data_IF_678472800242
#
_entry.id   IF_678472800242
#
_cell.length_a   1.000
_cell.length_b   1.000
_cell.length_c   1.000
_cell.angle_alpha   90.00
_cell.angle_beta   90.00
_cell.angle_gamma   90.00
#
_symmetry.space_group_name_H-M   'P 1'
#
loop_
_entity.id
_entity.type
_entity.pdbx_description
1 polymer ?
#
# COMPACT_ATOMS: atom_id res chain seq x y z
N UNK A 1 -1.99 -2.31 24.58
CA UNK A 1 -1.42 -3.82 23.62
C UNK A 1 -0.45 -3.18 22.16
N UNK A 2 -0.70 -1.95 21.78
CA UNK A 2 0.59 -0.76 20.83
C UNK A 2 1.15 -0.34 21.25
N UNK A 3 1.67 -0.55 22.74
CA UNK A 3 2.63 0.68 23.07
C UNK A 3 3.96 0.62 22.73
N UNK A 4 4.79 1.51 23.23
CA UNK A 4 5.76 1.88 22.65
C UNK A 4 6.87 0.31 22.57
N UNK A 5 6.80 -0.40 23.74
CA UNK A 5 7.52 -1.39 24.46
C UNK A 5 7.20 -2.60 22.84
N UNK A 6 6.02 -2.68 22.77
CA UNK A 6 5.70 -3.65 21.28
C UNK A 6 6.49 -2.87 19.90
N UNK A 7 6.40 -1.76 19.62
CA UNK A 7 6.96 -0.82 18.70
C UNK A 7 8.46 -1.25 18.62
N UNK A 8 8.90 -1.44 19.97
CA UNK A 8 10.45 -1.17 20.08
C UNK A 8 11.00 -2.37 19.88
N UNK A 9 9.93 -3.78 20.00
CA UNK A 9 10.48 -5.16 20.24
C UNK A 9 10.18 -5.61 18.30
N UNK A 10 9.25 -4.79 17.92
CA UNK A 10 8.98 -5.11 16.85
C UNK A 10 10.25 -4.72 16.13
N UNK A 11 10.60 -3.38 16.03
CA UNK A 11 11.54 -2.38 15.66
C UNK A 11 12.60 -3.55 15.80
N UNK A 12 13.38 -4.07 16.69
CA UNK A 12 14.28 -4.57 17.20
C UNK A 12 14.70 -6.19 16.05
N UNK A 13 12.96 -6.73 15.81
CA UNK A 13 13.14 -7.97 15.25
C UNK A 13 13.54 -7.68 13.85
N UNK A 14 12.98 -6.56 13.49
CA UNK A 14 13.09 -5.90 12.13
C UNK A 14 14.23 -4.86 11.46
N UNK A 15 15.29 -5.18 12.59
CA UNK A 15 16.28 -4.39 12.59
C UNK A 15 16.78 -4.24 11.59
N UNK A 16 17.13 -5.25 10.84
CA UNK A 16 18.09 -5.38 9.01
C UNK A 16 17.51 -4.76 7.82
N UNK A 17 15.89 -5.53 8.30
CA UNK A 17 15.16 -4.63 7.07
C UNK A 17 14.35 -3.37 6.87
N UNK A 18 14.85 -2.82 8.08
CA UNK A 18 14.10 -1.12 8.84
C UNK A 18 15.33 -0.59 7.62
N UNK A 19 16.55 -1.25 8.34
CA UNK A 19 17.96 -0.66 7.78
C UNK A 19 17.88 -0.73 6.21
N UNK A 20 17.70 -1.82 5.64
CA UNK A 20 17.65 -2.05 3.97
C UNK A 20 16.27 -0.89 3.44
N UNK A 21 15.46 -0.80 4.14
CA UNK A 21 14.17 0.49 3.50
C UNK A 21 14.43 1.72 4.06
N UNK A 22 14.80 1.92 5.15
CA UNK A 22 15.67 3.31 5.00
C UNK A 22 16.87 3.59 3.90
N UNK A 23 17.72 2.72 3.53
CA UNK A 23 18.19 3.01 2.87
C UNK A 23 17.92 3.33 1.54
N UNK A 24 16.92 2.02 1.05
CA UNK A 24 16.10 2.58 0.07
C UNK A 24 15.63 4.02 -0.45
N UNK A 25 14.67 4.74 0.75
CA UNK A 25 14.20 6.15 0.87
C UNK A 25 15.33 7.06 0.55
N UNK A 26 16.49 6.73 1.42
CA UNK A 26 17.76 7.54 0.94
C UNK A 26 18.13 7.66 -0.38
N UNK A 27 17.75 6.41 -1.30
CA UNK A 27 18.48 6.41 -2.46
C UNK A 27 17.38 6.56 -3.64
N UNK A 28 16.81 7.07 -2.99
CA UNK A 28 15.27 7.68 -3.72
C UNK A 28 15.55 9.16 -4.54
N UNK A 29 16.92 9.60 -3.96
CA UNK A 29 17.76 10.68 -4.69
C UNK A 29 18.12 12.19 -3.38
N UNK A 30 18.44 13.00 -4.25
CA UNK A 30 19.26 14.11 -2.82
C UNK A 30 17.84 15.17 -2.58
N UNK A 31 17.97 15.38 -1.23
CA UNK A 31 16.44 15.95 -0.73
C UNK A 31 16.24 14.81 -0.13
N UNK A 32 16.34 13.93 0.10
CA UNK A 32 15.46 13.24 1.51
C UNK A 32 15.87 13.21 2.52
N UNK A 33 15.21 13.73 3.62
CA UNK A 33 15.83 13.70 5.37
C UNK A 33 16.34 12.41 5.59
N UNK A 34 17.36 11.98 6.51
CA UNK A 34 17.86 11.15 6.30
C UNK A 34 16.86 10.85 8.07
N UNK A 35 16.55 11.45 8.48
CA UNK A 35 15.31 11.65 9.51
C UNK A 35 13.92 10.50 9.21
N UNK A 36 13.37 11.52 8.65
CA UNK A 36 12.61 11.01 7.38
C UNK A 36 12.22 9.50 6.98
N UNK A 37 13.42 9.05 6.31
CA UNK A 37 13.85 8.15 5.85
C UNK A 37 13.87 6.94 7.32
N UNK A 38 14.40 7.38 8.39
CA UNK A 38 14.91 6.70 9.24
C UNK A 38 13.10 6.67 9.53
N UNK A 39 12.66 7.39 10.16
CA UNK A 39 11.18 7.67 10.84
C UNK A 39 9.84 6.32 9.39
N UNK A 40 10.21 6.60 8.73
CA UNK A 40 9.30 6.07 7.73
C UNK A 40 9.69 4.70 7.88
N UNK A 41 10.91 3.98 7.91
CA UNK A 41 10.99 2.57 7.42
C UNK A 41 10.61 2.15 8.95
N UNK A 42 10.90 2.57 10.20
CA UNK A 42 10.27 1.80 10.99
C UNK A 42 8.73 1.85 11.59
N UNK A 43 8.43 3.07 10.73
CA UNK A 43 6.85 3.29 11.48
C UNK A 43 6.04 2.19 10.41
N UNK A 44 7.05 1.71 9.22
CA UNK A 44 5.94 0.77 8.60
C UNK A 44 6.23 -0.44 8.79
N UNK A 45 7.31 -0.62 9.13
CA UNK A 45 7.20 -2.27 9.85
C UNK A 45 6.99 -2.89 10.86
N UNK A 46 7.00 -1.34 11.94
CA UNK A 46 6.09 -1.69 13.00
C UNK A 46 4.32 -1.45 12.96
N UNK A 47 4.16 -1.06 11.86
CA UNK A 47 2.82 -0.48 12.03
C UNK A 47 2.27 -1.81 11.05
N UNK A 48 2.69 -2.59 10.00
CA UNK A 48 2.62 -3.76 9.87
C UNK A 48 2.32 -4.84 11.10
N UNK A 49 3.47 -4.99 11.78
CA UNK A 49 3.22 -5.83 12.49
C UNK A 49 2.27 -5.60 13.57
N UNK A 50 1.53 -4.30 14.01
CA UNK A 50 0.31 -3.93 14.53
C UNK A 50 -1.25 -4.09 13.98
N UNK A 51 -0.95 -4.07 12.62
CA UNK A 51 -2.13 -4.97 11.46
C UNK A 51 -2.11 -6.25 11.60
N UNK A 52 -1.15 -7.24 11.38
CA UNK A 52 -1.19 -7.99 11.72
C UNK A 52 -1.59 -8.69 12.97
N UNK A 53 -1.77 -8.40 13.91
CA UNK A 53 -2.38 -8.70 14.67
C UNK A 53 -3.99 -7.89 15.34
N UNK A 54 -4.10 -6.79 14.64
CA UNK A 54 -5.56 -6.25 14.70
C UNK A 54 -6.34 -6.83 13.90
N UNK A 55 -5.91 -7.39 12.10
CA UNK A 55 -6.60 -8.15 11.66
C UNK A 55 -6.36 -9.35 11.52
N UNK A 56 -6.16 -9.91 12.53
CA UNK A 56 -5.98 -11.47 13.06
C UNK A 56 -5.53 -12.49 12.05
N UNK A 57 -3.82 -11.85 11.27
CA UNK A 57 -3.65 -12.62 10.29
C UNK A 57 -3.35 -14.14 10.65
N UNK A 58 -4.03 -14.87 10.12
CA UNK A 58 -3.05 -16.64 10.54
C UNK A 58 -3.09 -17.10 9.45
N UNK A 59 -3.19 -16.95 8.00
CA UNK A 59 -3.21 -17.55 6.63
C UNK A 59 -1.84 -16.74 6.17
N UNK A 60 -1.04 -18.01 5.80
CA UNK A 60 -0.31 -17.91 4.59
C UNK A 60 -0.63 -17.32 3.22
N UNK A 61 -2.22 -17.29 3.13
CA UNK A 61 -2.37 -17.13 1.59
C UNK A 61 -3.36 -16.03 2.01
N UNK A 62 -3.02 -14.66 1.63
CA UNK A 62 -3.76 -13.35 1.39
C UNK A 62 -5.42 -13.33 0.82
N UNK A 63 -5.34 -14.72 -0.11
CA UNK A 63 -6.33 -14.42 -0.60
C UNK A 63 -7.29 -15.81 0.57
N UNK A 64 -7.06 -16.47 1.02
CA UNK A 64 -7.35 -17.31 1.99
C UNK A 64 -7.87 -16.03 3.02
N UNK A 65 -7.33 -15.58 3.58
CA UNK A 65 -7.60 -14.49 4.47
C UNK A 65 -8.77 -13.43 3.76
N UNK A 66 -8.40 -12.75 2.83
CA UNK A 66 -9.67 -12.10 1.80
C UNK A 66 -11.24 -12.92 2.07
N UNK A 67 -11.36 -14.16 1.59
CA UNK A 67 -12.72 -15.12 2.00
C UNK A 67 -13.11 -14.80 3.17
N UNK A 68 -12.27 -14.98 4.42
CA UNK A 68 -12.54 -15.24 5.48
C UNK A 68 -13.09 -13.91 6.14
N UNK A 69 -12.54 -12.80 5.63
CA UNK A 69 -13.18 -10.90 5.74
C UNK A 69 -14.34 -10.79 4.95
N UNK A 70 -14.62 -11.63 3.37
CA UNK A 70 -15.59 -11.22 3.34
C UNK A 70 -16.75 -12.45 3.43
N UNK A 71 -16.65 -13.47 4.22
CA UNK A 71 -17.54 -13.85 5.02
C UNK A 71 -17.95 -13.38 6.95
N UNK A 72 -17.21 -12.19 6.53
CA UNK A 72 -17.69 -11.70 8.60
C UNK A 72 -17.15 -12.30 9.24
N UNK A 73 -15.68 -13.27 9.35
CA UNK A 73 -14.94 -14.20 9.79
C UNK A 73 -13.61 -13.22 10.60
N UNK A 74 -13.01 -12.26 9.85
CA UNK A 74 -11.98 -11.72 10.19
C UNK A 74 -12.47 -10.13 10.06
N UNK A 75 -11.92 -9.48 11.01
CA UNK A 75 -12.20 -8.28 10.94
C UNK A 75 -12.00 -7.02 9.28
N UNK A 76 -10.47 -7.40 9.11
CA UNK A 76 -9.91 -6.77 8.04
C UNK A 76 -9.18 -7.26 7.74
N UNK A 77 -8.52 -7.11 6.65
CA UNK A 77 -7.23 -7.48 5.65
C UNK A 77 -6.95 -7.92 3.71
N UNK A 78 -8.47 -6.84 3.68
CA UNK A 78 -8.47 -7.36 2.43
C UNK A 78 -7.03 -5.90 1.72
N UNK A 79 -6.58 -6.22 0.31
CA UNK A 79 -5.73 -5.05 0.04
C UNK A 79 -5.68 -3.43 -0.02
N UNK A 80 -6.93 -3.00 0.02
CA UNK A 80 -7.37 -1.52 0.36
C UNK A 80 -7.29 -1.52 1.77
N UNK A 81 -7.27 -2.41 2.86
CA UNK A 81 -7.54 -1.76 4.28
C UNK A 81 -6.25 -1.86 4.92
N UNK A 82 -5.04 -2.53 4.38
CA UNK A 82 -3.57 -2.70 4.57
C UNK A 82 -2.93 -1.30 4.15
N UNK A 83 -3.51 -0.93 2.74
CA UNK A 83 -3.00 0.65 2.23
C UNK A 83 -3.59 1.66 2.82
N UNK A 84 -5.19 1.53 3.24
CA UNK A 84 -5.54 3.10 3.37
C UNK A 84 -5.25 2.52 4.91
N UNK A 85 -5.16 2.27 5.82
CA UNK A 85 -4.52 2.02 7.22
C UNK A 85 -2.99 2.18 7.26
N UNK A 86 -2.19 2.25 6.44
CA UNK A 86 -0.81 2.39 6.51
C UNK A 86 -0.69 4.04 5.78
N UNK A 87 -1.71 4.64 4.78
CA UNK A 87 -1.63 5.46 4.45
C UNK A 87 -2.35 6.62 5.29
N UNK A 88 -2.71 6.14 6.48
CA UNK A 88 -3.09 7.41 7.50
C UNK A 88 -2.40 7.28 8.33
N UNK A 89 -1.54 5.92 8.72
CA UNK A 89 -0.63 5.99 9.67
C UNK A 89 0.85 7.28 9.10
N UNK A 90 0.88 7.03 7.45
CA UNK A 90 2.25 7.41 7.44
C UNK A 90 1.59 9.14 7.34
N UNK A 91 0.53 9.35 7.27
CA UNK A 91 0.18 10.38 7.10
C UNK A 91 0.25 11.77 8.39
N UNK A 92 0.60 10.72 9.60
CA UNK A 92 0.69 11.62 10.81
C UNK A 92 1.93 11.57 11.08
N UNK A 93 2.81 11.42 10.39
CA UNK A 93 4.69 11.63 10.31
C UNK A 93 4.75 12.87 9.86
N UNK A 94 3.71 13.75 9.32
CA UNK A 94 3.92 14.87 8.67
C UNK A 94 5.24 14.85 8.24
N UNK A 95 5.57 14.20 6.82
CA UNK A 95 6.91 14.84 6.49
C UNK A 95 7.34 15.60 5.26
N UNK A 96 8.26 15.97 5.07
CA UNK A 96 8.39 17.17 4.30
C UNK A 96 9.09 16.79 3.00
N UNK A 97 10.02 15.99 3.15
CA UNK A 97 10.77 15.31 2.23
C UNK A 97 10.15 14.20 1.40
N UNK A 98 8.93 13.86 2.23
CA UNK A 98 8.65 12.06 1.56
C UNK A 98 6.98 12.68 1.03
N UNK A 99 6.60 11.61 0.14
CA UNK A 99 4.86 12.34 0.07
C UNK A 99 4.34 10.80 -0.40
N UNK A 100 3.22 10.70 0.01
CA UNK A 100 2.64 9.67 0.04
C UNK A 100 2.09 9.84 -1.11
N UNK A 101 1.85 8.40 -2.13
CA UNK A 101 1.03 8.02 -3.40
C UNK A 101 -0.01 6.58 -3.59
N UNK A 102 -0.93 6.79 -4.08
CA UNK A 102 -1.86 5.43 -3.42
C UNK A 102 -1.96 5.08 -5.14
N UNK A 103 -0.94 3.67 -5.34
CA UNK A 103 -1.15 2.58 -6.94
C UNK A 103 -2.78 1.52 -6.64
N UNK A 104 -2.94 1.32 -7.50
CA UNK A 104 -3.99 0.17 -8.17
C UNK A 104 -3.63 -0.44 -9.53
N UNK A 105 -3.27 -1.95 -9.11
CA UNK A 105 -3.22 -2.48 -10.22
C UNK A 105 -3.83 -3.47 -10.83
N UNK A 106 -4.21 -3.90 -11.64
CA UNK A 106 -5.17 -5.16 -12.27
C UNK A 106 -6.72 -4.29 -12.11
N UNK A 107 -6.81 -3.41 -12.32
CA UNK A 107 -8.50 -2.43 -12.04
C UNK A 107 -9.08 -2.27 -13.73
N UNK A 108 -7.98 -3.01 -15.12
CA UNK A 108 -8.94 -3.09 -16.29
C UNK A 108 -8.97 -4.58 -16.67
N UNK A 109 -8.88 -5.43 -15.35
CA UNK A 109 -8.76 -6.99 -15.98
C UNK A 109 -9.31 -8.13 -15.64
N UNK A 110 -9.69 -8.96 -15.14
CA UNK A 110 -10.23 -10.12 -15.01
C UNK A 110 -9.70 -10.52 -13.32
N UNK A 111 -8.21 -10.14 -13.40
CA UNK A 111 -7.83 -10.73 -11.88
C UNK A 111 -8.34 -9.71 -10.42
N UNK A 112 -8.13 -10.43 -9.95
CA UNK A 112 -7.85 -9.30 -8.47
C UNK A 112 -7.28 -8.05 -8.58
N UNK A 113 -8.36 -6.75 -8.27
CA UNK A 113 -7.78 -5.47 -8.17
C UNK A 113 -7.05 -5.52 -6.85
N UNK A 114 -6.12 -5.22 -7.35
CA UNK A 114 -4.53 -4.73 -6.10
C UNK A 114 -4.36 -3.22 -5.69
N UNK A 115 -4.48 -3.03 -4.21
CA UNK A 115 -4.48 -1.13 -4.02
C UNK A 115 -2.89 -1.13 -2.95
N UNK A 116 -2.40 -0.60 -3.35
CA UNK A 116 -0.97 -0.60 -2.32
C UNK A 116 -0.59 0.72 -1.78
N UNK A 117 -0.13 1.52 -0.81
CA UNK A 117 0.57 2.56 -0.44
C UNK A 117 2.12 2.66 -1.05
N UNK A 118 2.22 3.82 -1.34
CA UNK A 118 3.68 4.10 -2.41
C UNK A 118 4.09 5.03 -1.52
N UNK A 119 5.27 4.99 -0.82
CA UNK A 119 6.07 6.71 -0.27
C UNK A 119 7.00 6.68 -1.07
N UNK A 120 7.14 8.44 -1.82
CA UNK A 120 8.76 8.65 -2.67
C UNK A 120 9.17 9.94 -1.90
N UNK A 121 10.00 10.04 -2.68
CA UNK A 121 10.68 12.00 -2.82
C UNK A 121 9.33 12.71 -2.81
N UNK A 122 9.67 13.67 -2.10
CA UNK A 122 8.24 14.72 -2.20
C UNK A 122 8.29 15.76 -4.20
N UNK A 123 7.49 15.27 -4.59
CA UNK A 123 7.77 16.05 -5.76
C UNK A 123 8.31 15.24 -7.28
N UNK A 124 8.66 14.00 -6.67
CA UNK A 124 8.87 12.95 -7.62
C UNK A 124 7.28 12.39 -8.06
N UNK A 125 7.57 11.66 -9.76
CA UNK A 125 6.77 10.41 -9.99
C UNK A 125 6.59 9.04 -9.48
N UNK A 126 5.28 9.04 -9.07
CA UNK A 126 4.87 7.44 -8.03
C UNK A 126 5.63 6.39 -8.53
N UNK A 127 5.73 6.67 -10.06
CA UNK A 127 6.97 5.39 -10.73
C UNK A 127 8.07 4.90 -10.07
N UNK A 128 8.52 6.71 -9.36
CA UNK A 128 10.08 6.60 -9.43
C UNK A 128 10.27 6.28 -7.84
N UNK A 129 9.30 5.87 -7.19
CA UNK A 129 8.74 6.06 -5.79
C UNK A 129 8.84 4.47 -5.02
N UNK A 130 9.05 4.27 -3.57
CA UNK A 130 8.97 2.80 -3.42
C UNK A 130 7.40 2.55 -2.94
N UNK A 131 7.09 1.07 -3.38
CA UNK A 131 5.70 0.50 -3.24
C UNK A 131 5.73 -0.20 -1.52
N UNK A 132 4.66 0.13 -1.16
CA UNK A 132 5.03 -0.68 0.24
C UNK A 132 3.44 -1.74 0.50
N UNK A 133 3.68 -3.17 0.40
CA UNK A 133 2.71 -3.92 0.05
C UNK A 133 2.88 -4.87 1.09
N UNK A 134 2.34 -5.01 2.51
CA UNK A 134 2.32 -5.98 3.23
C UNK A 134 1.22 -6.79 2.70
N UNK A 135 -0.02 -7.11 2.02
CA UNK A 135 -0.91 -7.77 2.02
C UNK A 135 -0.48 -8.78 1.02
N UNK A 136 1.05 -8.54 -0.06
CA UNK A 136 1.53 -10.00 -0.45
C UNK A 136 1.62 -10.66 -0.11
N UNK A 137 2.40 -10.99 1.32
CA UNK A 137 3.15 -11.66 2.10
C UNK A 137 1.94 -11.77 3.07
N UNK A 138 0.66 -11.81 3.51
CA UNK A 138 -0.45 -11.91 4.30
C UNK A 138 0.64 -11.68 5.97
N UNK A 139 1.00 -9.94 5.34
CA UNK A 139 1.59 -9.19 7.29
C UNK A 139 3.25 -9.09 7.02
N UNK A 140 3.71 -9.93 5.76
CA UNK A 140 5.41 -10.05 5.68
C UNK A 140 5.18 -9.16 4.88
N UNK A 141 6.18 -7.65 5.17
CA UNK A 141 6.08 -6.39 3.91
C UNK A 141 7.33 -6.47 2.57
N UNK A 142 6.23 -6.69 1.88
CA UNK A 142 7.42 -6.38 0.49
C UNK A 142 7.31 -4.96 0.42
N UNK A 143 8.47 -4.20 -0.34
CA UNK A 143 8.56 -3.26 -0.97
C UNK A 143 9.80 -3.43 -2.24
N UNK A 144 9.52 -2.50 -2.82
CA UNK A 144 10.49 -2.64 -4.28
C UNK A 144 10.48 -1.10 -4.72
N UNK A 145 11.27 -0.53 -5.54
CA UNK A 145 10.83 0.43 -6.66
C UNK A 145 9.60 0.21 -7.66
N UNK A 146 8.82 1.40 -7.44
CA UNK A 146 7.14 1.02 -8.47
C UNK A 146 7.90 0.16 -9.62
N UNK A 147 8.61 1.06 -10.11
CA UNK A 147 9.12 0.87 -11.50
C UNK A 147 9.47 -0.80 -12.14
N UNK A 148 10.41 -1.32 -10.75
CA UNK A 148 10.68 -2.49 -10.94
C UNK A 148 10.08 -3.87 -10.55
N UNK A 149 9.01 -3.18 -9.98
CA UNK A 149 8.19 -4.33 -9.52
C UNK A 149 7.47 -5.03 -10.87
N UNK A 150 8.09 -5.75 -11.36
CA UNK A 150 7.36 -6.55 -12.77
C UNK A 150 5.90 -7.42 -12.28
N UNK A 151 5.79 -7.70 -11.01
CA UNK A 151 4.72 -8.73 -10.31
C UNK A 151 3.00 -7.64 -11.12
N UNK A 152 3.02 -6.55 -10.64
CA UNK A 152 2.14 -5.48 -10.59
C UNK A 152 1.98 -4.08 -11.61
N UNK A 153 1.12 -3.85 -12.55
CA UNK A 153 1.30 -2.98 -13.54
C UNK A 153 0.39 -1.88 -12.17
N UNK A 154 1.47 -1.06 -11.56
CA UNK A 154 0.81 0.03 -10.93
C UNK A 154 0.34 0.98 -11.60
N UNK A 155 -0.80 2.01 -11.09
CA UNK A 155 -1.03 2.81 -11.75
C UNK A 155 -1.78 3.63 -10.79
N UNK A 156 -1.51 5.42 -10.74
CA UNK A 156 -1.99 6.31 -9.52
C UNK A 156 -3.52 5.82 -9.74
N UNK A 157 -4.27 6.02 -8.39
CA UNK A 157 -5.28 5.80 -7.93
C UNK A 157 -6.41 6.60 -8.57
N UNK A 158 -5.61 8.20 -8.97
CA UNK A 158 -6.52 9.04 -9.72
C UNK A 158 -7.01 8.89 -10.72
N UNK A 159 -5.87 8.57 -11.67
CA UNK A 159 -6.13 8.26 -12.93
C UNK A 159 -6.94 6.72 -12.99
N UNK A 160 -6.42 5.72 -12.21
CA UNK A 160 -8.05 4.53 -12.03
C UNK A 160 -9.53 4.53 -12.16
N UNK A 161 -8.86 6.01 -11.31
CA UNK A 161 -10.62 6.99 -10.74
C UNK A 161 -11.60 7.37 -11.73
N UNK A 162 -10.54 7.89 -12.86
CA UNK A 162 -10.57 8.75 -14.11
C UNK A 162 -11.41 7.18 -15.11
N UNK A 163 -10.19 6.25 -15.48
CA UNK A 163 -10.33 5.41 -16.08
C UNK A 163 -12.37 4.89 -15.90
N UNK A 164 -12.03 4.66 -14.31
CA UNK A 164 -13.89 4.25 -13.84
C UNK A 164 -14.97 4.55 -14.40
N UNK A 165 -14.45 6.10 -14.12
CA UNK A 165 -15.73 7.32 -14.30
C UNK A 165 -15.90 6.93 -15.74
N UNK A 166 -15.30 7.08 -16.57
CA UNK A 166 -14.88 7.53 -18.15
C UNK A 166 -15.53 6.46 -18.70
N UNK A 167 -15.79 4.97 -18.19
CA UNK A 167 -16.25 3.71 -18.79
C UNK A 167 -17.91 3.52 -18.43
N UNK A 168 -18.07 4.29 -16.80
CA UNK A 168 -19.62 3.94 -16.50
C UNK A 168 -20.16 5.20 -17.33
N UNK A 169 -19.45 6.29 -17.97
CA UNK A 169 -20.36 7.27 -18.77
C UNK A 169 -20.44 6.85 -20.02
N UNK A 170 -19.61 5.90 -20.68
CA UNK A 170 -19.46 4.92 -22.26
C UNK A 170 -20.76 3.99 -21.59
N UNK A 171 -20.74 3.36 -20.52
CA UNK A 171 -22.02 2.56 -20.62
C UNK A 171 -23.21 3.00 -20.36
N UNK A 172 -23.53 4.30 -19.85
CA UNK A 172 -25.31 4.95 -19.41
C UNK A 172 -24.86 5.12 -20.53
N UNK A 173 -24.36 6.25 -21.64
CA UNK A 173 -24.48 6.74 -22.96
C UNK A 173 -25.18 5.44 -24.15
N UNK A 174 -24.50 4.16 -23.84
CA UNK A 174 -25.12 2.87 -24.58
C UNK A 174 -26.14 2.94 -24.06
N UNK A 175 -26.29 2.76 -23.17
CA UNK A 175 -27.64 1.74 -22.39
C UNK A 175 -28.97 3.13 -22.62
N UNK A 176 -28.28 4.34 -22.77
CA UNK A 176 -29.80 5.21 -23.44
C UNK A 176 -29.84 5.31 -24.82
N UNK A 177 -28.58 4.93 -26.00
CA UNK A 177 -28.66 4.43 -27.40
C UNK A 177 -29.49 3.07 -27.53
N UNK A 178 -29.72 2.44 -26.59
CA UNK A 178 -30.29 0.87 -27.09
C UNK A 178 -31.37 1.09 -26.17
N UNK A 179 -31.75 1.64 -25.54
CA UNK A 179 -33.39 2.10 -25.04
C UNK A 179 -34.35 3.56 -26.34
N UNK A 180 -34.02 3.82 -27.01
CA UNK A 180 -34.71 4.66 -28.06
C UNK A 180 -34.54 3.79 -29.16
N UNK A 181 -34.04 2.53 -29.01
CA UNK A 181 -34.02 2.03 -30.80
C UNK A 181 -34.87 0.57 -30.18
#
# INVERSE_FOLDING_TARGET
MFDQAFRDASAQKHAADIEKLRQAFMNLGPGVDPEEAARAARVVYTYVDQLVVEYQIEDSSPLAHNTKVNFGQKPRGLCWHWAHDLDIRLQMERFKTLEIHRAIANYNNIRLEHSSTILGRRGDSMYDSIVLDPWRNAGDLYWDIVREDTRYNWTPRQEVFAYKRARKQREAKKAELDSVN
#
